data_IF_250953088305
#
_entry.id   IF_250953088305
#
_cell.length_a   1.000
_cell.length_b   1.000
_cell.length_c   1.000
_cell.angle_alpha   90.00
_cell.angle_beta   90.00
_cell.angle_gamma   90.00
#
_symmetry.space_group_name_H-M   'P 1'
#
loop_
_entity.id
_entity.type
_entity.pdbx_description
1 polymer ?
#
# COMPACT_ATOMS: atom_id res chain seq x y z
N UNK A 1 -1.07 -12.01 5.77
CA UNK A 1 -1.13 -10.54 6.53
C UNK A 1 -1.34 -9.45 5.21
N UNK A 2 -1.78 -8.31 5.91
CA UNK A 2 -1.77 -7.01 4.77
C UNK A 2 -0.67 -6.41 4.38
N UNK A 3 0.50 -6.85 5.34
CA UNK A 3 2.12 -5.62 5.06
C UNK A 3 2.92 -6.65 3.67
N UNK A 4 2.61 -7.86 3.88
CA UNK A 4 3.33 -8.93 2.80
C UNK A 4 2.06 -9.02 1.58
N UNK A 5 0.89 -8.36 1.61
CA UNK A 5 -0.04 -8.48 0.31
C UNK A 5 0.49 -7.07 -0.13
N UNK A 6 0.80 -5.95 0.28
CA UNK A 6 1.17 -4.80 -0.45
C UNK A 6 2.36 -4.92 -1.02
N UNK A 7 3.41 -5.68 -0.46
CA UNK A 7 4.90 -6.06 -0.74
C UNK A 7 4.53 -6.45 -2.05
N UNK A 8 3.99 -7.75 -2.15
CA UNK A 8 3.41 -8.45 -3.40
C UNK A 8 3.09 -7.47 -4.75
N UNK A 9 1.86 -6.68 -4.36
CA UNK A 9 1.29 -5.77 -5.27
C UNK A 9 2.41 -4.47 -5.88
N UNK A 10 3.52 -3.98 -4.49
CA UNK A 10 4.17 -2.76 -5.04
C UNK A 10 5.23 -3.87 -5.91
N UNK A 11 5.82 -5.00 -5.73
CA UNK A 11 6.53 -5.55 -6.18
C UNK A 11 6.05 -6.08 -7.71
N UNK A 12 5.04 -6.21 -8.03
CA UNK A 12 4.81 -6.23 -9.16
C UNK A 12 4.20 -4.80 -9.86
N UNK A 13 3.58 -4.02 -9.46
CA UNK A 13 3.20 -2.73 -9.91
C UNK A 13 4.13 -1.80 -10.45
N UNK A 14 5.15 -1.88 -9.42
CA UNK A 14 6.34 -0.77 -9.62
C UNK A 14 7.66 -1.89 -10.31
N UNK A 15 7.72 -2.66 -10.51
CA UNK A 15 8.77 -3.70 -11.17
C UNK A 15 10.13 -3.72 -9.93
N UNK A 16 9.59 -3.74 -8.23
CA UNK A 16 10.39 -3.60 -7.92
C UNK A 16 10.60 -5.02 -6.91
N UNK A 17 12.36 -5.01 -6.45
CA UNK A 17 12.07 -6.49 -5.20
C UNK A 17 11.29 -6.05 -3.90
N UNK A 18 10.05 -6.99 -4.03
CA UNK A 18 9.92 -7.02 -2.83
C UNK A 18 10.65 -6.97 -1.29
N UNK A 19 12.09 -7.95 -1.51
CA UNK A 19 13.12 -8.04 -0.28
C UNK A 19 13.24 -6.86 0.25
N UNK A 20 13.33 -5.68 -0.52
CA UNK A 20 14.01 -4.20 -0.39
C UNK A 20 13.05 -3.44 0.16
N UNK A 21 11.81 -3.58 0.44
CA UNK A 21 10.24 -3.52 1.11
C UNK A 21 10.15 -3.49 2.21
N UNK A 22 10.24 -2.63 2.99
CA UNK A 22 10.18 -2.60 4.76
C UNK A 22 8.80 -1.80 4.59
N UNK A 23 8.28 -2.00 6.23
CA UNK A 23 7.42 -0.69 7.14
C UNK A 23 7.58 0.24 7.16
N UNK A 24 9.09 0.66 6.73
CA UNK A 24 9.78 2.26 6.87
C UNK A 24 9.87 2.88 5.20
N UNK A 25 9.74 1.94 4.30
CA UNK A 25 9.59 1.94 3.33
C UNK A 25 8.83 3.23 2.70
N UNK A 26 9.42 4.33 2.34
CA UNK A 26 8.76 5.69 1.63
C UNK A 26 7.93 5.31 0.39
N UNK A 27 7.05 5.46 -0.31
CA UNK A 27 6.06 4.94 -1.54
C UNK A 27 6.92 5.84 -2.41
N UNK A 28 6.66 7.52 -2.12
CA UNK A 28 7.21 8.34 -3.00
C UNK A 28 8.54 8.75 -2.75
N UNK A 29 9.37 8.40 -2.12
CA UNK A 29 10.62 8.98 -1.78
C UNK A 29 11.94 7.67 -1.48
N UNK A 30 11.42 6.62 -2.00
CA UNK A 30 11.77 5.10 -1.77
C UNK A 30 11.67 4.80 -3.08
N UNK A 31 10.67 4.39 -3.21
CA UNK A 31 9.81 3.57 -4.32
C UNK A 31 9.63 4.65 -5.98
N UNK A 32 9.54 5.62 -5.67
CA UNK A 32 9.17 6.60 -7.03
C UNK A 32 8.19 6.83 -7.38
N UNK A 33 6.86 6.34 -6.40
CA UNK A 33 5.66 6.02 -6.80
C UNK A 33 5.13 7.54 -6.89
N UNK A 34 3.92 7.72 -7.74
CA UNK A 34 3.45 9.03 -7.48
C UNK A 34 1.74 8.46 -6.72
N UNK A 35 0.98 9.93 -6.96
CA UNK A 35 -0.29 9.97 -6.22
C UNK A 35 -1.22 8.97 -7.00
N UNK A 36 -0.91 8.58 -8.20
CA UNK A 36 -1.75 7.72 -9.24
C UNK A 36 -0.82 6.08 -8.66
N UNK A 37 0.20 5.78 -8.23
CA UNK A 37 0.01 4.17 -8.18
C UNK A 37 -0.51 4.09 -6.88
N UNK A 38 -0.21 5.17 -5.56
CA UNK A 38 -0.66 4.98 -4.63
C UNK A 38 -2.66 4.81 -4.50
N UNK A 39 -3.53 5.33 -5.65
CA UNK A 39 -4.80 5.22 -6.01
C UNK A 39 -4.77 3.63 -6.23
N UNK A 40 -4.16 2.99 -7.32
CA UNK A 40 -4.35 1.89 -7.35
C UNK A 40 -3.75 0.95 -6.78
N UNK A 41 -3.11 1.12 -5.83
CA UNK A 41 -2.39 0.27 -4.94
C UNK A 41 -3.90 0.10 -3.39
N UNK A 42 -4.68 1.23 -3.46
CA UNK A 42 -5.41 0.75 -2.91
C UNK A 42 -7.03 0.35 -3.57
N UNK A 43 -6.47 0.21 -4.13
CA UNK A 43 -8.28 -0.39 -5.04
C UNK A 43 -7.67 -1.65 -5.22
N UNK A 44 -6.46 -2.15 -5.63
CA UNK A 44 -6.32 -3.18 -5.35
C UNK A 44 -6.52 -4.05 -4.37
N UNK A 45 -5.86 -3.32 -3.05
CA UNK A 45 -6.25 -3.98 -2.05
C UNK A 45 -7.82 -3.78 -1.08
N UNK A 46 -8.56 -2.77 -1.63
CA UNK A 46 -10.04 -2.90 -1.33
C UNK A 46 -10.93 -4.36 -2.39
N UNK A 47 -10.53 -4.14 -3.35
CA UNK A 47 -11.36 -5.42 -3.81
C UNK A 47 -10.19 -7.34 -3.58
N UNK A 48 -8.99 -6.83 -2.97
CA UNK A 48 -8.69 -8.31 -2.17
C UNK A 48 -9.15 -8.43 -1.15
N UNK A 49 -9.28 -7.44 -0.31
CA UNK A 49 -10.39 -7.98 1.04
C UNK A 49 -10.96 -7.64 1.29
N UNK A 50 -12.35 -6.64 0.22
CA UNK A 50 -13.54 -6.89 0.31
C UNK A 50 -13.83 -5.87 0.92
N UNK A 51 -13.06 -4.40 1.14
CA UNK A 51 -12.84 -3.46 1.93
C UNK A 51 -13.52 -2.22 1.24
N UNK A 52 -13.80 -1.09 1.58
CA UNK A 52 -13.62 0.58 0.98
C UNK A 52 -12.93 0.97 1.86
N UNK A 53 -11.97 1.98 1.30
CA UNK A 53 -10.87 2.65 1.84
C UNK A 53 -12.03 4.35 1.04
N UNK A 54 -12.67 4.28 2.07
CA UNK A 54 -13.54 5.98 1.59
C UNK A 54 -12.83 7.11 2.35
N UNK A 55 -12.13 6.88 3.52
CA UNK A 55 -11.94 7.86 3.93
C UNK A 55 -10.47 8.40 3.13
N UNK A 56 -10.32 9.84 3.07
CA UNK A 56 -9.30 10.75 2.63
C UNK A 56 -7.69 10.35 2.97
N UNK A 57 -7.96 10.45 4.55
CA UNK A 57 -6.74 10.11 5.31
C UNK A 57 -5.63 9.11 4.72
N UNK A 58 -6.52 7.95 3.93
CA UNK A 58 -5.36 6.62 3.57
C UNK A 58 -4.33 7.96 2.44
N UNK A 59 -4.80 8.70 1.60
CA UNK A 59 -4.00 9.12 0.73
C UNK A 59 -2.46 10.11 1.24
N UNK A 60 -2.75 10.14 2.89
CA UNK A 60 -1.86 10.62 2.99
C UNK A 60 -0.82 10.03 3.67
N UNK A 61 -0.91 8.59 3.84
CA UNK A 61 0.07 7.82 4.55
C UNK A 61 1.01 8.01 3.60
N UNK A 62 2.54 8.07 3.90
CA UNK A 62 3.65 7.96 3.12
C UNK A 62 3.97 6.22 2.75
N UNK A 63 4.75 5.54 4.33
CA UNK A 63 5.31 4.43 4.52
C UNK A 63 4.16 3.32 4.17
N UNK A 64 4.95 2.29 3.58
CA UNK A 64 3.98 0.93 3.56
C UNK A 64 3.91 0.15 4.76
N UNK A 65 4.00 0.51 5.73
CA UNK A 65 3.53 0.07 6.91
C UNK A 65 2.47 1.08 7.76
N UNK A 66 2.28 2.27 6.91
CA UNK A 66 1.42 2.94 7.89
C UNK A 66 0.11 2.44 6.81
N UNK A 67 0.10 2.47 5.39
CA UNK A 67 -1.00 1.77 4.62
C UNK A 67 -1.43 0.47 5.18
N UNK A 68 -0.71 -0.65 5.33
CA UNK A 68 -0.59 -1.61 6.10
C UNK A 68 -1.41 -1.66 7.44
N UNK A 69 -1.49 -0.77 8.34
CA UNK A 69 -1.84 -0.42 9.66
C UNK A 69 -3.34 0.01 9.46
N UNK A 70 -3.87 0.87 8.33
CA UNK A 70 -4.62 1.22 7.76
C UNK A 70 -5.60 0.58 7.30
N UNK A 71 -5.44 -0.41 6.20
CA UNK A 71 -5.80 -1.17 5.67
C UNK A 71 -6.18 -2.64 6.62
N UNK A 72 -5.34 -2.71 7.35
CA UNK A 72 -5.80 -3.72 8.79
C UNK A 72 -6.93 -3.64 9.58
N UNK A 73 -6.70 -2.38 9.78
CA UNK A 73 -8.13 -1.45 10.95
C UNK A 73 -9.74 -1.57 9.54
N UNK A 74 -9.52 -2.16 8.30
CA UNK A 74 -10.73 -2.29 7.60
C UNK A 74 -10.88 -3.42 7.49
N UNK A 75 -10.50 -4.62 7.56
CA UNK A 75 -10.44 -6.00 7.31
C UNK A 75 -11.04 -6.79 8.83
N UNK A 76 -10.84 -5.60 10.39
CA UNK A 76 -10.95 -6.71 11.40
C UNK A 76 -12.67 -6.44 11.49
#
# INVERSE_FOLDING_TARGET
MVFEKIKGVLAEQLEVDPDTITRDTDLMNDLGADSLDLVELIMTLEEEYGVSATDESVYEQKTVGEIADYIETLVK
#
